data_IF_267457572377
#
_entry.id   IF_267457572377
#
_cell.length_a   1.000
_cell.length_b   1.000
_cell.length_c   1.000
_cell.angle_alpha   90.00
_cell.angle_beta   90.00
_cell.angle_gamma   90.00
#
_symmetry.space_group_name_H-M   'P 1'
#
loop_
_entity.id
_entity.type
_entity.pdbx_description
1 polymer ?
#
# COMPACT_ATOMS: atom_id res chain seq x y z
N UNK A 1 4.02 4.16 1.06
CA UNK A 1 3.80 3.13 1.93
C UNK A 1 5.36 2.41 2.82
N UNK A 2 5.99 3.11 3.79
CA UNK A 2 7.05 2.77 4.63
C UNK A 2 7.24 2.21 5.63
N UNK A 3 8.17 1.53 6.27
CA UNK A 3 8.25 0.85 7.34
C UNK A 3 9.15 1.19 7.96
N UNK A 4 9.56 1.07 9.55
CA UNK A 4 10.54 0.87 10.56
C UNK A 4 11.58 -0.81 10.03
N UNK A 5 12.52 -0.38 10.25
CA UNK A 5 13.58 -1.48 9.97
C UNK A 5 13.36 -2.95 10.35
N UNK A 6 12.54 -2.66 11.70
CA UNK A 6 12.10 -3.81 12.59
C UNK A 6 10.76 -4.60 12.09
N UNK A 7 9.82 -3.60 11.62
CA UNK A 7 8.26 -4.06 10.90
C UNK A 7 8.99 -5.28 9.86
N UNK A 8 7.41 -5.56 10.42
CA UNK A 8 7.35 -7.51 9.27
C UNK A 8 6.52 -6.98 8.40
N UNK A 9 6.01 -5.59 8.35
CA UNK A 9 5.36 -5.07 7.13
C UNK A 9 6.27 -5.22 5.41
N UNK A 10 5.78 -5.75 4.70
CA UNK A 10 5.54 -5.49 3.14
C UNK A 10 5.30 -4.58 2.27
N UNK A 11 5.79 -3.47 2.35
CA UNK A 11 5.68 -2.25 1.45
C UNK A 11 5.22 -2.55 -0.06
N UNK A 12 5.80 -3.22 -0.40
CA UNK A 12 5.85 -3.22 -1.72
C UNK A 12 4.25 -4.70 -2.23
N UNK A 13 4.09 -5.25 -1.31
CA UNK A 13 2.85 -6.66 -0.65
C UNK A 13 1.43 -5.26 -0.68
N UNK A 14 1.57 -4.59 0.14
CA UNK A 14 0.64 -3.55 0.37
C UNK A 14 0.34 -2.71 -0.39
N UNK A 15 1.53 -2.16 -1.37
CA UNK A 15 1.02 -1.61 -2.40
C UNK A 15 0.07 -2.12 -4.11
N UNK A 16 1.13 -3.33 -3.59
CA UNK A 16 0.00 -3.83 -4.65
C UNK A 16 -1.17 -4.67 -4.29
N UNK A 17 -1.26 -4.64 -3.69
CA UNK A 17 -2.85 -5.24 -3.13
C UNK A 17 -4.09 -3.61 -3.27
N UNK A 18 -3.07 -2.88 -2.92
CA UNK A 18 -4.31 -1.18 -3.27
C UNK A 18 -4.10 -0.69 -5.04
N UNK A 19 -2.68 -1.57 -5.77
CA UNK A 19 -2.87 -1.30 -6.91
C UNK A 19 -4.54 -1.80 -7.51
N UNK A 20 -4.18 -3.78 -7.20
CA UNK A 20 -5.33 -4.59 -7.57
C UNK A 20 -6.65 -4.39 -7.06
N UNK A 21 -6.59 -3.22 -6.27
CA UNK A 21 -7.81 -3.05 -6.01
C UNK A 21 -8.44 -1.85 -6.51
N UNK A 22 -7.51 -0.58 -6.40
CA UNK A 22 -7.59 0.78 -7.18
C UNK A 22 -7.42 1.27 -8.69
N UNK A 23 -6.34 0.35 -8.97
CA UNK A 23 -5.95 0.81 -10.33
C UNK A 23 -4.63 1.81 -9.87
N UNK A 24 -4.12 2.06 -11.29
CA UNK A 24 -2.93 2.90 -10.76
C UNK A 24 -1.28 2.16 -10.68
N UNK A 25 -0.28 2.64 -10.87
CA UNK A 25 0.82 2.40 -10.69
C UNK A 25 1.61 2.39 -9.97
N UNK A 26 3.01 1.66 -9.17
CA UNK A 26 3.78 2.01 -8.42
C UNK A 26 5.14 0.61 -8.14
N UNK A 27 5.86 1.03 -7.42
CA UNK A 27 6.68 -0.01 -7.53
C UNK A 27 7.63 0.11 -5.83
N UNK A 28 8.63 -0.87 -5.92
CA UNK A 28 9.36 -0.44 -4.53
C UNK A 28 9.89 -2.17 -3.97
N UNK A 29 10.62 -1.73 -2.59
CA UNK A 29 10.86 -3.11 -2.04
C UNK A 29 10.21 -2.95 -0.73
N UNK A 30 9.99 -4.31 0.09
CA UNK A 30 9.67 -4.29 1.10
C UNK A 30 9.81 -3.34 2.52
N UNK A 31 10.83 -2.62 2.28
CA UNK A 31 10.98 -1.35 2.81
C UNK A 31 10.11 -0.24 2.76
N UNK A 32 10.22 -0.05 1.45
CA UNK A 32 9.82 1.09 0.87
C UNK A 32 9.15 0.98 -0.27
N UNK A 33 7.64 1.29 -0.45
CA UNK A 33 7.04 1.68 -1.98
C UNK A 33 6.47 2.68 -1.93
N UNK A 34 6.29 3.08 -3.73
CA UNK A 34 5.35 4.01 -3.95
C UNK A 34 4.48 4.27 -5.22
N UNK A 35 3.52 4.04 -5.43
CA UNK A 35 2.57 4.57 -6.28
C UNK A 35 1.17 5.68 -6.12
N UNK A 36 0.89 5.59 -7.71
CA UNK A 36 0.07 6.77 -8.12
C UNK A 36 -0.89 6.38 -9.13
N UNK A 37 -1.98 7.25 -9.30
CA UNK A 37 -3.28 7.08 -9.95
C UNK A 37 -4.18 6.11 -9.54
N UNK A 38 -4.13 6.08 -8.17
CA UNK A 38 -4.91 4.80 -7.53
C UNK A 38 -6.37 5.76 -8.14
N UNK A 39 -7.91 4.98 -8.21
CA UNK A 39 -9.22 5.36 -8.58
C UNK A 39 -9.92 5.07 -7.15
N UNK A 40 -10.62 6.16 -6.86
CA UNK A 40 -11.65 5.68 -5.93
C UNK A 40 -11.54 7.23 -4.66
N UNK A 41 -12.15 6.66 -3.66
CA UNK A 41 -12.72 8.03 -2.83
C UNK A 41 -11.01 7.76 -1.74
N UNK A 42 -10.57 8.63 -1.34
CA UNK A 42 -9.41 8.55 -0.49
C UNK A 42 -9.61 8.08 0.90
N UNK A 43 -11.16 8.30 1.12
CA UNK A 43 -10.95 7.33 2.17
C UNK A 43 -11.18 5.95 2.79
N UNK A 44 -11.69 5.62 1.36
CA UNK A 44 -11.84 3.93 1.43
C UNK A 44 -10.43 3.98 1.07
N UNK A 45 -9.43 4.53 0.08
CA UNK A 45 -8.12 3.74 0.04
C UNK A 45 -7.01 3.84 0.92
N UNK A 46 -7.41 4.76 1.54
CA UNK A 46 -6.35 4.75 3.13
C UNK A 46 -7.31 3.79 4.26
N UNK A 47 -8.71 3.37 4.41
CA UNK A 47 -9.27 2.25 4.86
C UNK A 47 -8.79 0.76 4.65
N UNK A 48 -8.50 0.61 3.36
CA UNK A 48 -8.24 -0.74 2.53
C UNK A 48 -6.97 -0.30 3.17
N UNK A 49 -5.88 0.47 3.14
CA UNK A 49 -4.39 0.59 3.19
C UNK A 49 -4.43 -0.10 4.72
N UNK A 50 -4.90 0.78 5.50
CA UNK A 50 -4.79 0.52 7.01
C UNK A 50 -5.22 -0.96 7.16
N UNK A 51 -6.26 -1.71 6.66
CA UNK A 51 -6.78 -3.29 7.12
C UNK A 51 -5.56 -3.79 6.38
N UNK A 52 -4.61 -3.58 5.91
CA UNK A 52 -3.57 -4.62 5.45
C UNK A 52 -2.33 -4.77 6.32
N UNK A 53 -2.43 -3.36 7.04
CA UNK A 53 -1.38 -2.89 8.04
C UNK A 53 -1.66 -3.32 9.29
N UNK A 54 -2.77 -3.57 9.56
CA UNK A 54 -3.35 -4.17 11.25
C UNK A 54 -4.38 -5.47 11.05
N UNK A 55 -4.12 -6.21 12.02
CA UNK A 55 -4.74 -7.42 11.86
C UNK A 55 -5.68 -7.40 12.76
#
# INVERSE_FOLDING_TARGET
VARAADAATDAAAVLRNLIDRFGGKGGGRPELAQGGGLNGDPQEIAFAARRVLLP
#
